data_IF_334712007058
#
_entry.id   IF_334712007058
#
_cell.length_a   1.000
_cell.length_b   1.000
_cell.length_c   1.000
_cell.angle_alpha   90.00
_cell.angle_beta   90.00
_cell.angle_gamma   90.00
#
_symmetry.space_group_name_H-M   'P 1'
#
loop_
_entity.id
_entity.type
_entity.pdbx_description
1 polymer ?
#
# COMPACT_ATOMS: atom_id res chain seq x y z
N UNK A 1 21.83 -30.79 44.35
CA UNK A 1 20.89 -30.03 44.67
C UNK A 1 21.41 -28.80 42.98
N UNK A 2 20.65 -29.04 41.90
CA UNK A 2 19.36 -30.01 41.18
C UNK A 2 19.83 -29.78 39.75
N UNK A 3 19.88 -31.08 39.51
CA UNK A 3 19.76 -31.45 37.79
C UNK A 3 18.62 -30.77 37.30
N UNK A 4 17.56 -29.72 37.28
CA UNK A 4 16.41 -29.80 36.97
C UNK A 4 16.40 -28.55 36.12
N UNK A 5 17.39 -28.29 35.35
CA UNK A 5 16.92 -26.86 34.41
C UNK A 5 17.98 -27.21 33.09
N UNK A 6 18.15 -28.19 32.73
CA UNK A 6 18.72 -28.21 31.58
C UNK A 6 17.24 -29.77 30.37
N UNK A 7 16.15 -29.48 30.59
CA UNK A 7 15.36 -30.18 29.82
C UNK A 7 14.10 -29.25 29.02
N UNK A 8 13.68 -27.82 29.34
CA UNK A 8 12.62 -27.10 28.80
C UNK A 8 13.11 -26.11 27.27
N UNK A 9 14.11 -26.59 26.56
CA UNK A 9 14.72 -25.73 25.32
C UNK A 9 14.76 -26.87 24.33
N UNK A 10 14.36 -27.74 23.90
CA UNK A 10 14.58 -28.55 22.67
C UNK A 10 12.89 -29.01 22.12
N UNK A 11 12.24 -28.37 21.85
CA UNK A 11 11.13 -28.42 20.69
C UNK A 11 10.10 -27.15 20.68
N UNK A 12 10.52 -26.52 19.34
CA UNK A 12 9.78 -26.27 17.97
C UNK A 12 10.38 -25.80 16.93
N UNK A 13 11.59 -26.17 16.74
CA UNK A 13 11.40 -25.92 14.96
C UNK A 13 10.58 -26.54 14.18
N UNK A 14 9.41 -26.20 14.46
CA UNK A 14 8.43 -26.46 12.91
C UNK A 14 9.00 -25.71 11.64
N UNK A 15 10.18 -26.69 11.15
CA UNK A 15 10.56 -26.46 9.42
C UNK A 15 9.23 -25.71 8.79
N UNK A 16 9.62 -24.58 8.45
CA UNK A 16 8.63 -24.03 7.45
C UNK A 16 8.41 -24.95 6.66
N UNK A 17 7.39 -25.63 5.80
CA UNK A 17 7.59 -26.58 4.83
C UNK A 17 7.58 -25.41 3.45
N UNK A 18 9.07 -25.22 2.52
CA UNK A 18 9.66 -24.20 1.63
C UNK A 18 8.51 -24.99 0.42
N UNK A 19 7.79 -25.62 0.44
CA UNK A 19 7.38 -26.21 -1.00
C UNK A 19 6.43 -25.47 -1.63
N UNK A 20 6.28 -25.09 -2.77
CA UNK A 20 5.29 -24.62 -3.06
C UNK A 20 3.75 -25.04 -3.05
N UNK A 21 3.09 -24.34 -2.66
CA UNK A 21 1.54 -25.14 -2.54
C UNK A 21 1.27 -26.08 -3.80
N UNK A 22 1.30 -27.28 -3.51
CA UNK A 22 0.92 -28.28 -4.80
C UNK A 22 -0.54 -28.47 -5.15
N UNK A 23 -0.88 -27.90 -6.46
CA UNK A 23 -2.33 -26.83 -6.48
C UNK A 23 -2.77 -26.22 -7.04
N UNK A 24 -2.03 -25.33 -7.04
CA UNK A 24 -1.94 -23.92 -8.44
C UNK A 24 -2.66 -24.43 -9.54
N UNK A 25 -3.77 -23.51 -10.08
CA UNK A 25 -4.52 -24.17 -11.24
C UNK A 25 -3.45 -23.11 -12.41
N UNK A 26 -2.83 -24.35 -13.39
CA UNK A 26 -1.60 -23.79 -14.06
C UNK A 26 -2.68 -23.19 -15.04
N UNK A 27 -1.86 -22.16 -15.82
CA UNK A 27 -2.26 -21.76 -17.44
C UNK A 27 -3.24 -20.97 -17.95
N UNK A 28 -4.56 -21.15 -17.67
CA UNK A 28 -5.49 -20.79 -18.28
C UNK A 28 -6.20 -19.23 -17.74
N UNK A 29 -6.04 -19.05 -16.23
CA UNK A 29 -6.38 -17.44 -15.86
C UNK A 29 -5.07 -16.10 -16.37
N UNK A 30 -4.26 -16.58 -16.71
CA UNK A 30 -2.86 -15.61 -16.51
C UNK A 30 -2.91 -15.57 -18.36
N UNK A 31 -2.91 -16.17 -18.86
CA UNK A 31 -2.83 -16.26 -20.36
C UNK A 31 -4.50 -15.20 -20.94
N UNK A 32 -5.16 -15.82 -19.98
CA UNK A 32 -6.73 -14.55 -20.58
C UNK A 32 -6.09 -13.47 -19.54
N UNK A 33 -5.81 -12.91 -18.63
CA UNK A 33 -5.01 -11.89 -18.13
C UNK A 33 -4.28 -10.91 -19.16
N UNK A 34 -3.15 -11.82 -19.37
CA UNK A 34 -1.92 -10.94 -19.95
C UNK A 34 -2.47 -10.85 -21.57
N UNK A 35 -4.38 -11.15 -22.49
CA UNK A 35 -4.57 -11.08 -23.36
C UNK A 35 -5.46 -9.69 -23.47
N UNK A 36 -6.20 -9.30 -22.41
CA UNK A 36 -7.28 -8.75 -21.96
C UNK A 36 -7.10 -7.28 -21.27
N UNK A 37 -5.91 -6.79 -20.85
CA UNK A 37 -5.94 -5.29 -20.52
C UNK A 37 -5.34 -4.28 -20.87
N UNK A 38 -6.42 -3.50 -20.98
CA UNK A 38 -6.28 -1.62 -21.22
C UNK A 38 -4.73 -1.55 -20.31
N UNK A 39 -4.05 -0.74 -21.40
CA UNK A 39 -3.13 0.26 -21.33
C UNK A 39 -4.21 1.57 -20.12
N UNK A 40 -3.41 2.48 -19.34
CA UNK A 40 -3.44 3.35 -18.64
C UNK A 40 -3.60 4.11 -19.96
N UNK A 41 -2.71 4.34 -21.47
CA UNK A 41 -2.74 5.08 -22.04
C UNK A 41 -3.64 4.57 -23.21
N UNK A 42 -4.55 3.67 -23.34
CA UNK A 42 -5.55 3.75 -24.13
C UNK A 42 -5.09 2.32 -25.38
N UNK A 43 -3.90 2.61 -25.62
CA UNK A 43 -3.27 1.48 -26.35
C UNK A 43 -3.39 0.16 -26.34
N UNK A 44 -3.43 -0.61 -26.67
CA UNK A 44 -3.67 -2.28 -26.70
C UNK A 44 -2.35 -2.96 -26.70
N UNK A 45 -1.78 -2.80 -25.54
CA UNK A 45 0.05 -2.99 -26.17
C UNK A 45 0.11 -3.94 -24.75
N UNK A 46 -0.17 -5.37 -25.41
CA UNK A 46 0.03 -6.47 -24.28
C UNK A 46 1.53 -6.59 -23.83
N UNK A 47 1.73 -7.77 -22.27
CA UNK A 47 2.78 -7.59 -22.10
C UNK A 47 4.15 -8.16 -23.14
N UNK A 48 3.70 -9.04 -23.74
CA UNK A 48 4.76 -9.33 -25.11
C UNK A 48 5.26 -8.47 -26.02
N UNK A 49 4.63 -7.43 -26.18
CA UNK A 49 5.11 -5.99 -26.95
C UNK A 49 5.86 -5.30 -26.18
N UNK A 50 5.80 -5.21 -24.57
CA UNK A 50 6.61 -4.15 -23.78
C UNK A 50 8.19 -5.06 -23.55
N UNK A 51 8.24 -6.30 -23.34
CA UNK A 51 8.68 -7.55 -23.10
C UNK A 51 9.55 -7.16 -24.01
N UNK A 52 9.45 -7.25 -25.67
CA UNK A 52 9.86 -7.63 -26.81
C UNK A 52 10.58 -6.41 -27.18
N UNK A 53 10.29 -5.25 -26.81
CA UNK A 53 11.26 -4.20 -26.96
C UNK A 53 12.09 -3.61 -25.66
N UNK A 54 12.22 -4.51 -24.96
CA UNK A 54 13.07 -4.54 -23.95
C UNK A 54 14.83 -4.73 -24.18
N UNK A 55 15.73 -4.13 -24.11
CA UNK A 55 17.00 -5.04 -24.30
C UNK A 55 18.18 -5.43 -23.21
N UNK A 56 17.18 -5.67 -22.35
CA UNK A 56 17.24 -6.11 -20.85
C UNK A 56 16.32 -6.07 -20.07
N UNK A 57 16.04 -7.32 -19.38
CA UNK A 57 14.99 -7.50 -18.09
C UNK A 57 15.31 -7.26 -16.89
N UNK A 58 15.24 -6.52 -15.82
CA UNK A 58 15.81 -6.66 -14.65
C UNK A 58 14.47 -6.82 -13.68
N UNK A 59 14.47 -7.92 -12.57
CA UNK A 59 13.16 -8.42 -11.88
C UNK A 59 13.57 -7.77 -10.65
N UNK A 60 13.06 -6.54 -10.00
CA UNK A 60 12.76 -6.44 -8.36
C UNK A 60 12.12 -6.65 -7.36
N UNK A 61 12.52 -7.65 -6.90
CA UNK A 61 11.46 -8.00 -5.82
C UNK A 61 12.10 -7.98 -3.86
N UNK A 62 11.44 -8.77 -3.26
CA UNK A 62 11.87 -8.82 -1.94
C UNK A 62 12.14 -10.14 -1.48
N UNK A 63 13.36 -10.22 -0.37
CA UNK A 63 13.36 -11.82 0.32
C UNK A 63 12.18 -12.77 0.49
N UNK A 64 10.84 -11.63 0.74
CA UNK A 64 9.05 -12.92 1.12
C UNK A 64 8.35 -12.96 -0.35
N UNK A 65 8.76 -12.28 -0.99
CA UNK A 65 8.19 -12.10 -2.65
C UNK A 65 8.81 -12.87 -3.58
N UNK A 66 10.08 -13.41 -3.42
CA UNK A 66 11.17 -13.74 -4.01
C UNK A 66 10.78 -15.73 -4.25
N UNK A 67 11.17 -16.51 -2.91
CA UNK A 67 10.81 -18.16 -3.20
C UNK A 67 10.11 -18.55 -3.49
N UNK A 68 8.72 -17.23 -3.27
CA UNK A 68 7.19 -17.92 -3.99
C UNK A 68 7.02 -17.63 -5.59
N UNK A 69 7.10 -16.67 -6.06
CA UNK A 69 6.92 -16.20 -7.24
C UNK A 69 8.21 -16.11 -8.20
N UNK A 70 9.02 -15.58 -7.72
CA UNK A 70 9.91 -14.61 -8.77
C UNK A 70 10.38 -16.34 -10.02
N UNK A 71 10.83 -17.53 -9.78
CA UNK A 71 10.82 -18.71 -10.76
C UNK A 71 9.45 -18.74 -11.58
N UNK A 72 7.97 -18.71 -11.32
CA UNK A 72 6.99 -18.50 -11.97
C UNK A 72 6.87 -17.68 -12.48
N UNK A 73 6.63 -16.42 -12.33
CA UNK A 73 6.78 -14.90 -13.20
C UNK A 73 7.90 -15.23 -14.11
N UNK A 74 9.12 -15.38 -13.93
CA UNK A 74 10.02 -15.46 -15.04
C UNK A 74 9.77 -16.08 -16.05
N UNK A 75 9.15 -17.76 -15.76
CA UNK A 75 8.77 -18.67 -16.66
C UNK A 75 7.30 -17.65 -17.60
N UNK A 76 6.53 -17.61 -17.13
CA UNK A 76 5.12 -16.88 -17.22
C UNK A 76 5.49 -15.83 -18.26
N UNK A 77 6.51 -15.07 -18.15
CA UNK A 77 6.82 -13.88 -19.25
C UNK A 77 7.76 -14.50 -20.11
N UNK A 78 8.06 -15.51 -19.91
CA UNK A 78 9.10 -16.06 -20.86
C UNK A 78 10.48 -15.12 -20.91
N UNK A 79 10.94 -14.86 -19.33
CA UNK A 79 11.86 -13.77 -19.44
C UNK A 79 13.03 -14.37 -17.96
N UNK A 80 13.57 -16.36 -18.20
CA UNK A 80 14.35 -16.85 -17.40
C UNK A 80 15.48 -16.45 -17.38
N UNK A 81 15.73 -15.23 -18.37
CA UNK A 81 17.04 -14.77 -18.31
C UNK A 81 17.15 -13.55 -17.71
N UNK A 82 16.28 -12.83 -16.78
CA UNK A 82 16.22 -11.85 -16.43
C UNK A 82 17.26 -11.67 -15.43
N UNK A 83 17.50 -10.32 -14.76
CA UNK A 83 18.58 -10.08 -14.10
C UNK A 83 17.57 -9.86 -12.89
N UNK A 84 17.97 -10.61 -11.82
CA UNK A 84 17.31 -10.44 -10.14
C UNK A 84 17.73 -9.62 -9.78
N UNK A 85 17.08 -8.49 -8.91
CA UNK A 85 17.17 -7.97 -8.07
C UNK A 85 16.62 -7.89 -7.12
N UNK A 86 17.09 -8.75 -5.36
CA UNK A 86 16.31 -9.14 -4.20
C UNK A 86 17.06 -8.23 -2.89
N UNK A 87 15.95 -7.22 -2.47
CA UNK A 87 16.19 -6.40 -1.36
C UNK A 87 15.89 -7.16 -0.41
N UNK A 88 16.22 -6.24 0.75
CA UNK A 88 15.11 -6.75 2.54
C UNK A 88 13.67 -6.16 2.30
N UNK A 89 12.79 -7.11 2.50
CA UNK A 89 11.34 -6.60 3.14
C UNK A 89 11.04 -5.27 4.15
N UNK A 90 10.21 -4.44 3.75
CA UNK A 90 9.81 -3.79 4.94
C UNK A 90 10.14 -2.33 4.36
N UNK A 91 9.14 -0.95 5.48
CA UNK A 91 9.55 0.03 5.01
C UNK A 91 11.23 0.91 5.48
N UNK A 92 11.23 0.37 5.93
CA UNK A 92 12.45 0.68 6.77
C UNK A 92 13.69 0.42 5.44
N UNK A 93 13.37 -0.17 4.25
CA UNK A 93 14.42 -0.24 3.44
C UNK A 93 14.04 0.60 2.13
N UNK A 94 12.80 1.46 1.97
CA UNK A 94 12.48 2.33 1.50
C UNK A 94 13.55 3.67 1.54
N UNK A 95 14.32 3.17 1.26
CA UNK A 95 15.50 4.38 1.07
C UNK A 95 16.39 5.01 0.41
N UNK A 96 17.42 5.87 0.00
CA UNK A 96 18.17 5.93 -0.82
C UNK A 96 19.42 5.06 -0.82
N UNK A 97 19.76 4.11 0.27
CA UNK A 97 20.82 3.34 -0.24
C UNK A 97 20.08 1.94 -0.16
N UNK A 98 18.98 1.59 -0.73
CA UNK A 98 18.18 0.60 -0.99
C UNK A 98 18.10 0.52 -3.21
N UNK A 99 17.77 2.50 -3.10
CA UNK A 99 18.21 3.24 -4.21
C UNK A 99 19.23 2.94 -5.13
N UNK A 100 20.11 2.98 -4.28
CA UNK A 100 21.80 2.92 -4.50
C UNK A 100 22.25 1.78 -5.10
N UNK A 101 21.62 0.37 -4.27
CA UNK A 101 21.91 -0.90 -4.64
C UNK A 101 21.10 -1.05 -6.12
N UNK A 102 20.22 -0.78 -6.58
CA UNK A 102 19.22 -1.30 -7.61
C UNK A 102 20.49 -0.08 -9.14
N UNK A 103 20.26 1.00 -8.82
CA UNK A 103 21.41 1.83 -9.47
C UNK A 103 22.53 0.81 -9.68
N UNK A 104 23.72 0.50 -8.88
CA UNK A 104 24.53 -0.30 -9.15
C UNK A 104 24.34 -1.51 -9.73
N UNK A 105 23.23 -2.54 -9.82
CA UNK A 105 23.20 -3.56 -10.39
C UNK A 105 22.67 -3.07 -11.68
N UNK A 106 21.85 -2.04 -12.31
CA UNK A 106 21.69 -1.68 -13.42
C UNK A 106 23.10 -1.15 -14.13
N UNK A 107 24.18 -0.75 -13.63
CA UNK A 107 24.95 -0.03 -14.08
C UNK A 107 25.90 -1.38 -14.25
N UNK A 108 26.34 -2.46 -13.14
CA UNK A 108 27.14 -3.14 -13.34
C UNK A 108 26.93 -4.28 -14.55
N UNK A 109 25.47 -4.30 -14.89
CA UNK A 109 25.22 -4.95 -15.91
C UNK A 109 24.75 -4.11 -17.57
N UNK A 110 25.58 -3.11 -17.05
CA UNK A 110 25.07 -2.03 -18.53
C UNK A 110 23.94 -1.67 -19.10
N UNK A 111 22.92 -1.74 -17.84
CA UNK A 111 21.79 -1.49 -18.62
C UNK A 111 21.65 0.04 -19.60
N UNK A 112 20.85 0.10 -20.58
CA UNK A 112 20.80 1.58 -21.67
C UNK A 112 19.26 1.85 -21.20
N UNK A 113 19.06 2.92 -22.16
CA UNK A 113 17.47 3.51 -21.78
C UNK A 113 16.31 2.48 -22.49
N UNK A 114 16.39 1.19 -23.05
CA UNK A 114 15.90 0.63 -23.20
C UNK A 114 15.40 -0.67 -22.41
N UNK A 115 15.98 -0.88 -21.47
CA UNK A 115 16.37 -1.88 -20.18
C UNK A 115 14.82 -1.22 -19.36
N UNK A 116 13.91 -2.59 -18.76
CA UNK A 116 12.78 -2.70 -18.30
C UNK A 116 13.40 -3.52 -16.87
N UNK A 117 12.48 -2.04 -15.65
CA UNK A 117 12.53 -3.08 -14.74
C UNK A 117 10.84 -3.44 -14.23
N UNK A 118 10.78 -4.92 -13.98
CA UNK A 118 9.85 -4.75 -13.06
C UNK A 118 9.85 -5.11 -11.80
N UNK A 119 9.18 -4.36 -11.61
CA UNK A 119 8.96 -4.57 -9.75
C UNK A 119 7.83 -5.41 -8.99
N UNK A 120 8.36 -6.67 -8.54
CA UNK A 120 6.86 -7.75 -8.14
C UNK A 120 7.05 -7.12 -6.70
N UNK A 121 6.39 -7.23 -6.28
CA UNK A 121 5.79 -6.73 -4.96
C UNK A 121 4.83 -6.36 -4.04
N UNK A 122 5.11 -5.61 -2.63
CA UNK A 122 3.75 -4.50 -2.19
C UNK A 122 4.43 -3.53 -3.05
N UNK A 123 3.50 -2.32 -2.08
CA UNK A 123 3.76 -1.01 -2.70
C UNK A 123 5.29 -0.24 -1.89
N UNK A 124 5.67 -1.17 -1.19
CA UNK A 124 7.24 -0.28 -1.04
C UNK A 124 8.32 -1.01 -2.38
N UNK A 125 7.67 -1.81 -3.20
CA UNK A 125 8.92 -2.17 -4.04
C UNK A 125 8.34 -1.17 -4.98
N UNK A 126 6.92 -1.28 -5.79
CA UNK A 126 6.27 -0.43 -6.04
C UNK A 126 7.04 1.20 -6.49
N UNK A 127 7.02 1.50 -5.03
CA UNK A 127 7.26 3.05 -4.85
C UNK A 127 8.73 2.89 -5.11
N UNK A 128 9.86 2.23 -4.72
CA UNK A 128 11.32 2.10 -4.47
C UNK A 128 11.57 1.83 -5.88
N UNK A 129 11.30 0.90 -6.46
CA UNK A 129 11.35 0.10 -8.08
C UNK A 129 10.59 1.58 -9.34
N UNK A 130 9.82 2.15 -9.20
CA UNK A 130 9.42 3.32 -9.87
C UNK A 130 10.16 4.49 -9.77
N UNK A 131 10.86 4.82 -8.63
CA UNK A 131 11.65 6.04 -8.51
C UNK A 131 12.91 5.87 -8.98
N UNK A 132 13.53 4.14 -8.89
CA UNK A 132 14.75 4.05 -8.93
C UNK A 132 15.01 3.72 -10.79
N UNK A 133 14.17 3.64 -11.58
CA UNK A 133 13.66 3.49 -12.83
C UNK A 133 13.44 4.86 -13.70
N UNK A 134 12.61 5.56 -12.74
CA UNK A 134 11.98 6.92 -13.11
C UNK A 134 13.87 8.18 -13.09
N UNK A 135 14.44 8.11 -12.34
CA UNK A 135 15.79 8.74 -11.84
C UNK A 135 16.93 8.20 -12.70
N UNK A 136 16.99 6.72 -12.98
CA UNK A 136 17.90 6.05 -13.71
C UNK A 136 18.34 6.63 -15.29
N UNK A 137 19.55 6.98 -15.55
CA UNK A 137 19.21 7.49 -17.04
C UNK A 137 18.41 8.64 -17.56
N UNK A 138 17.50 9.36 -16.49
CA UNK A 138 16.36 10.30 -16.88
C UNK A 138 14.73 9.52 -17.22
N UNK A 139 15.50 8.15 -17.00
CA UNK A 139 13.86 7.31 -17.32
C UNK A 139 14.13 6.10 -17.90
N UNK A 140 14.08 5.12 -17.02
CA UNK A 140 13.57 3.58 -18.20
C UNK A 140 12.49 3.37 -17.83
N UNK A 141 11.97 2.30 -18.41
CA UNK A 141 10.47 1.67 -18.59
C UNK A 141 10.08 1.13 -17.05
N UNK A 142 9.11 0.89 -16.88
CA UNK A 142 9.21 -0.28 -15.82
C UNK A 142 7.67 -0.69 -16.04
N UNK A 143 7.28 -1.76 -15.06
CA UNK A 143 5.93 -2.64 -14.90
C UNK A 143 5.97 -2.59 -13.25
N UNK A 144 4.73 -2.97 -12.82
CA UNK A 144 4.40 -3.35 -11.67
C UNK A 144 3.53 -4.52 -11.66
N UNK A 145 4.05 -5.44 -10.78
CA UNK A 145 3.38 -6.70 -9.88
C UNK A 145 3.11 -7.14 -9.19
N UNK A 146 1.78 -6.18 -8.52
CA UNK A 146 1.51 -5.68 -7.02
C UNK A 146 1.26 -7.41 -6.59
N UNK A 147 1.82 -7.69 -5.40
CA UNK A 147 1.51 -8.81 -4.77
C UNK A 147 1.19 -8.78 -3.27
N UNK A 148 0.70 -7.72 -2.55
CA UNK A 148 -0.08 -7.45 -1.78
C UNK A 148 -1.36 -6.97 -2.24
N UNK A 149 -2.65 -6.85 -1.30
CA UNK A 149 -3.46 -6.11 -1.98
C UNK A 149 -3.70 -4.84 -1.70
N UNK A 150 -3.16 -3.85 -0.92
CA UNK A 150 -3.07 -2.58 -0.87
C UNK A 150 -2.32 -2.37 -2.19
N UNK A 151 -1.21 -3.53 -2.62
CA UNK A 151 -0.78 -2.37 -3.59
C UNK A 151 -1.58 -2.65 -4.76
N UNK A 152 -2.40 -3.46 -5.19
CA UNK A 152 -3.01 -4.21 -6.30
C UNK A 152 -4.14 -2.59 -6.44
N UNK A 153 -4.63 -2.89 -5.07
CA UNK A 153 -5.89 -1.55 -5.26
C UNK A 153 -5.47 -0.11 -4.92
N UNK A 154 -4.48 0.40 -4.54
CA UNK A 154 -3.74 1.61 -4.20
C UNK A 154 -2.29 2.03 -4.99
N UNK A 155 -1.26 0.82 -3.96
CA UNK A 155 0.35 1.68 -3.97
C UNK A 155 0.84 1.50 -5.31
N UNK A 156 0.41 0.91 -6.14
CA UNK A 156 0.74 0.48 -7.55
C UNK A 156 0.46 1.22 -8.78
N UNK A 157 -1.12 1.62 -8.01
CA UNK A 157 -1.49 2.55 -9.48
C UNK A 157 -1.55 4.72 -8.88
N UNK A 158 -0.99 4.88 -10.46
CA UNK A 158 -1.44 6.21 -10.20
C UNK A 158 -0.12 7.40 -10.32
N UNK A 159 1.33 6.57 -10.02
CA UNK A 159 2.74 6.85 -10.39
C UNK A 159 2.99 7.95 -9.58
N UNK A 160 2.76 8.07 -7.84
CA UNK A 160 3.66 8.11 -7.22
C UNK A 160 4.42 7.50 -7.16
N UNK A 161 5.93 8.06 -7.14
CA UNK A 161 6.72 6.82 -6.46
C UNK A 161 7.57 7.55 -5.87
N UNK A 162 8.41 6.92 -4.76
CA UNK A 162 9.48 7.61 -4.03
C UNK A 162 10.04 6.99 -2.77
N UNK A 163 10.57 7.65 -1.86
CA UNK A 163 11.48 7.09 -0.80
C UNK A 163 11.09 7.84 0.79
N UNK A 164 11.26 6.98 1.50
CA UNK A 164 11.57 7.54 3.18
C UNK A 164 12.77 8.39 3.02
N UNK A 165 13.04 9.72 3.64
CA UNK A 165 14.35 10.48 3.74
C UNK A 165 14.07 11.37 5.35
N UNK A 166 15.02 11.72 6.02
CA UNK A 166 15.49 12.25 7.27
C UNK A 166 13.94 11.74 8.33
N UNK A 167 13.39 10.72 8.19
CA UNK A 167 12.94 10.17 9.33
C UNK A 167 11.31 10.26 8.76
N UNK A 168 11.10 11.17 7.68
CA UNK A 168 10.04 11.22 7.37
C UNK A 168 9.39 10.26 5.89
N UNK A 169 8.30 9.68 5.92
CA UNK A 169 8.01 8.76 4.67
C UNK A 169 7.61 10.15 3.57
N UNK A 170 7.78 9.29 2.38
CA UNK A 170 7.86 9.83 1.17
C UNK A 170 8.10 11.30 1.02
N UNK A 171 9.38 11.35 0.89
CA UNK A 171 10.09 12.68 1.33
C UNK A 171 10.43 13.33 -0.13
N UNK A 172 11.43 12.05 -1.01
CA UNK A 172 11.62 12.51 -2.28
C UNK A 172 10.97 11.40 -3.10
N UNK A 173 10.64 11.92 -4.09
CA UNK A 173 10.15 11.05 -5.16
C UNK A 173 10.06 11.94 -6.55
N UNK A 174 8.90 10.90 -7.52
CA UNK A 174 8.67 11.48 -8.69
C UNK A 174 7.33 11.32 -9.24
N UNK A 175 6.73 11.54 -10.28
CA UNK A 175 5.60 11.58 -11.00
C UNK A 175 6.15 10.54 -12.05
N UNK A 176 6.35 9.09 -11.90
CA UNK A 176 6.07 8.34 -13.12
C UNK A 176 5.23 6.84 -12.80
N UNK A 177 4.35 7.05 -14.25
CA UNK A 177 3.38 6.00 -14.76
C UNK A 177 4.39 4.88 -15.14
N UNK A 178 3.79 3.65 -14.57
CA UNK A 178 4.32 2.15 -14.96
C UNK A 178 3.82 2.05 -16.30
N UNK A 179 4.84 1.54 -17.58
CA UNK A 179 4.12 1.05 -18.38
C UNK A 179 3.00 -0.20 -18.78
N UNK A 180 2.61 -0.72 -17.56
CA UNK A 180 1.47 -1.45 -16.98
C UNK A 180 1.40 -1.83 -15.68
N UNK A 181 0.55 -2.38 -14.98
CA UNK A 181 0.18 -3.26 -13.41
C UNK A 181 -0.65 -4.72 -13.93
N UNK A 182 0.18 -5.39 -13.34
CA UNK A 182 -0.44 -6.37 -13.78
C UNK A 182 -0.85 -6.83 -12.47
N UNK A 183 -2.00 -7.42 -12.46
CA UNK A 183 -3.10 -7.39 -11.09
C UNK A 183 -3.58 -8.95 -11.03
N UNK A 184 -3.03 -10.00 -10.65
CA UNK A 184 -3.44 -10.91 -10.63
C UNK A 184 -3.73 -11.27 -8.91
N UNK A 185 -5.11 -11.60 -8.95
CA UNK A 185 -5.14 -12.33 -7.09
C UNK A 185 -4.51 -13.21 -6.90
N UNK A 186 -4.00 -14.32 -7.98
CA UNK A 186 -3.16 -15.00 -7.02
C UNK A 186 -2.17 -15.17 -6.21
N UNK A 187 -1.45 -13.81 -6.41
CA UNK A 187 -0.55 -13.83 -5.34
C UNK A 187 -0.35 -13.51 -4.04
N UNK A 188 -2.24 -13.09 -3.80
CA UNK A 188 -2.52 -13.09 -2.31
C UNK A 188 -2.62 -14.74 -1.75
N UNK A 189 -2.51 -16.02 -2.22
CA UNK A 189 -2.51 -17.10 -1.92
C UNK A 189 -1.28 -17.19 -0.72
N UNK A 190 -0.08 -16.35 -0.86
CA UNK A 190 0.86 -16.66 -0.05
C UNK A 190 0.73 -15.24 1.17
N UNK A 191 -0.17 -14.11 0.53
CA UNK A 191 0.00 -13.05 1.56
C UNK A 191 -0.60 -13.33 2.80
N UNK A 192 0.21 -12.82 4.25
CA UNK A 192 -0.50 -12.97 5.15
C UNK A 192 -1.85 -12.50 5.44
N UNK A 193 -2.57 -13.21 6.45
CA UNK A 193 -3.62 -12.29 6.95
C UNK A 193 -4.11 -11.29 7.03
N UNK A 194 -2.71 -10.32 8.02
CA UNK A 194 -2.89 -9.15 8.41
C UNK A 194 -2.26 -7.97 7.36
N UNK A 195 -1.33 -8.52 6.15
CA UNK A 195 -1.64 -7.71 5.01
C UNK A 195 -2.99 -7.71 4.14
N UNK A 196 -3.60 -8.82 4.21
CA UNK A 196 -5.15 -8.64 3.55
C UNK A 196 -6.15 -7.36 4.28
N UNK A 197 -5.82 -7.55 5.45
CA UNK A 197 -6.96 -6.47 6.45
C UNK A 197 -6.02 -5.19 5.91
N UNK A 198 -5.40 -5.29 5.69
CA UNK A 198 -4.16 -3.92 5.59
C UNK A 198 -5.25 -3.17 3.88
N UNK A 199 -5.16 -3.98 3.09
CA UNK A 199 -5.59 -3.93 2.23
C UNK A 199 -6.99 -3.60 1.81
N UNK A 200 -7.70 -4.15 3.34
CA UNK A 200 -9.28 -3.95 2.85
C UNK A 200 -9.29 -2.84 3.36
N UNK A 201 -8.68 -2.40 4.30
CA UNK A 201 -9.60 -1.04 4.64
C UNK A 201 -9.07 0.10 3.21
N UNK A 202 -7.89 -0.10 2.77
CA UNK A 202 -8.25 0.67 1.32
C UNK A 202 -9.33 0.72 0.57
N UNK A 203 -9.68 -0.57 0.32
CA UNK A 203 -10.92 -0.99 -0.49
C UNK A 203 -12.36 -0.35 0.21
N UNK A 204 -12.01 -0.39 1.75
CA UNK A 204 -13.58 0.03 1.87
C UNK A 204 -13.28 1.87 2.19
N UNK A 205 -11.85 2.74 2.02
CA UNK A 205 -11.75 3.61 1.59
C UNK A 205 -12.53 4.05 0.33
N UNK A 206 -12.58 3.88 -0.67
CA UNK A 206 -12.77 3.84 -1.44
C UNK A 206 -14.34 3.83 -1.77
N UNK A 207 -15.51 2.57 -0.83
CA UNK A 207 -16.63 2.57 -0.46
C UNK A 207 -16.84 4.04 0.18
N UNK A 208 -16.54 4.71 1.34
CA UNK A 208 -16.31 5.85 1.44
C UNK A 208 -16.53 6.96 0.94
N UNK A 209 -15.56 7.53 -0.05
CA UNK A 209 -15.43 8.02 -1.05
C UNK A 209 -15.78 8.58 -2.44
N UNK A 210 -16.32 6.94 -2.64
CA UNK A 210 -16.62 6.62 -4.39
C UNK A 210 -18.10 5.81 -4.75
N UNK A 211 -18.21 4.55 -4.14
CA UNK A 211 -18.36 3.88 -4.39
C UNK A 211 -18.93 2.63 -3.25
N UNK A 212 -20.35 3.18 -2.59
CA UNK A 212 -21.35 2.96 -1.70
C UNK A 212 -21.04 1.06 -1.19
N UNK A 213 -21.07 0.63 -2.84
CA UNK A 213 -21.09 -0.99 -2.80
C UNK A 213 -20.06 -1.88 -2.14
N UNK A 214 -18.74 -0.63 -2.30
CA UNK A 214 -17.53 -1.36 -1.45
C UNK A 214 -17.68 -1.63 0.17
N UNK A 215 -19.29 -0.80 0.27
CA UNK A 215 -19.06 -0.90 2.20
C UNK A 215 -19.47 -2.22 2.23
N UNK A 216 -19.54 -3.28 1.25
CA UNK A 216 -20.16 -4.46 2.09
C UNK A 216 -19.15 -5.33 1.86
N UNK A 217 -18.01 -5.02 1.13
CA UNK A 217 -16.57 -6.00 1.10
C UNK A 217 -16.27 -6.65 2.71
N UNK A 218 -15.73 -7.64 2.75
CA UNK A 218 -15.49 -8.44 3.51
C UNK A 218 -14.28 -9.72 3.16
N UNK A 219 -13.70 -10.57 4.27
CA UNK A 219 -12.89 -11.50 3.88
C UNK A 219 -13.66 -12.45 2.95
N UNK A 220 -14.31 -12.71 2.87
CA UNK A 220 -15.22 -14.00 1.55
C UNK A 220 -15.22 -13.46 0.31
N UNK A 221 -15.28 -12.01 0.19
CA UNK A 221 -15.57 -11.37 -1.16
C UNK A 221 -15.07 -10.00 -1.85
N UNK A 222 -13.87 -10.24 -0.86
CA UNK A 222 -13.01 -8.53 -1.06
C UNK A 222 -12.28 -9.03 -2.89
N UNK A 223 -12.58 -10.24 -2.99
CA UNK A 223 -11.28 -10.44 -4.53
C UNK A 223 -12.18 -10.25 -5.98
N UNK A 224 -13.62 -9.76 -5.40
CA UNK A 224 -14.58 -9.56 -6.82
C UNK A 224 -14.67 -7.92 -6.69
N UNK A 225 -13.89 -7.42 -6.47
CA UNK A 225 -13.90 -6.00 -5.95
C UNK A 225 -12.82 -5.26 -6.28
N UNK A 226 -11.44 -6.54 -6.26
CA UNK A 226 -9.93 -5.72 -6.45
C UNK A 226 -10.26 -4.92 -7.89
N UNK A 227 -10.60 -5.01 -9.03
CA UNK A 227 -10.43 -4.37 -10.05
C UNK A 227 -11.34 -3.27 -10.10
N UNK A 228 -12.43 -3.00 -9.41
CA UNK A 228 -12.75 -1.83 -9.20
C UNK A 228 -12.75 -0.94 -7.90
N UNK A 229 -11.50 -1.47 -7.44
CA UNK A 229 -10.76 -0.38 -6.46
C UNK A 229 -9.56 -0.01 -7.50
N UNK A 230 -9.20 -0.43 -8.24
CA UNK A 230 -8.45 -0.10 -8.81
C UNK A 230 -8.88 0.86 -10.07
N UNK A 231 -10.01 0.22 -10.56
CA UNK A 231 -10.70 1.16 -11.54
C UNK A 231 -10.60 2.93 -10.80
N UNK A 232 -11.26 2.68 -9.58
CA UNK A 232 -12.01 3.98 -9.11
C UNK A 232 -10.59 4.81 -9.02
N UNK A 233 -9.35 4.33 -8.14
CA UNK A 233 -8.11 4.83 -8.13
C UNK A 233 -7.90 5.40 -9.62
N UNK A 234 -7.61 4.65 -10.55
CA UNK A 234 -7.64 5.32 -12.21
C UNK A 234 -8.23 6.00 -12.17
N UNK A 235 -9.43 6.52 -12.51
CA UNK A 235 -10.51 7.33 -12.78
C UNK A 235 -10.33 8.65 -12.10
N UNK A 236 -9.50 9.10 -10.66
CA UNK A 236 -9.72 9.55 -9.80
C UNK A 236 -7.66 10.18 -9.94
N UNK A 237 -7.23 9.50 -10.36
CA UNK A 237 -6.05 10.11 -11.01
C UNK A 237 -5.98 10.61 -12.22
N UNK A 238 -6.83 9.99 -13.49
CA UNK A 238 -6.50 10.50 -14.58
C UNK A 238 -7.48 12.01 -14.34
N UNK A 239 -8.34 12.62 -13.50
CA UNK A 239 -8.72 13.35 -13.52
C UNK A 239 -7.98 14.77 -12.60
N UNK A 240 -7.05 14.05 -11.97
CA UNK A 240 -6.33 15.15 -11.05
C UNK A 240 -4.71 14.32 -11.08
N UNK A 241 -3.68 14.18 -11.77
CA UNK A 241 -2.48 13.39 -11.60
C UNK A 241 -1.48 13.57 -10.88
N UNK A 242 -1.88 15.26 -10.56
CA UNK A 242 -0.76 16.21 -9.74
C UNK A 242 -1.81 16.24 -8.25
N UNK A 243 -2.17 16.00 -8.09
CA UNK A 243 -3.10 16.29 -6.74
C UNK A 243 -3.54 17.55 -6.17
N UNK A 244 -3.86 18.24 -6.96
CA UNK A 244 -3.98 19.51 -6.71
C UNK A 244 -5.56 19.83 -6.30
N UNK A 245 -6.59 18.99 -6.54
CA UNK A 245 -7.68 19.17 -6.32
C UNK A 245 -8.45 17.29 -5.98
N UNK A 246 -9.54 16.96 -7.34
CA UNK A 246 -10.51 15.87 -6.59
C UNK A 246 -9.44 14.63 -5.74
N UNK A 247 -7.97 14.72 -6.55
CA UNK A 247 -7.58 13.25 -6.17
C UNK A 247 -6.68 13.32 -4.81
N UNK A 248 -7.25 14.94 -3.97
CA UNK A 248 -7.04 14.58 -2.19
C UNK A 248 -8.03 13.78 -1.67
N UNK A 249 -9.52 13.46 -2.60
CA UNK A 249 -10.36 12.32 -1.59
C UNK A 249 -9.51 11.04 -1.28
N UNK A 250 -8.66 10.87 -2.18
CA UNK A 250 -8.11 9.91 -1.75
C UNK A 250 -7.21 9.35 -0.40
N UNK A 251 -7.10 10.77 0.28
CA UNK A 251 -6.76 11.00 1.79
C UNK A 251 -7.69 10.50 2.71
N UNK A 252 -8.73 10.46 2.54
CA UNK A 252 -9.71 10.25 3.53
C UNK A 252 -9.29 8.88 4.47
N UNK A 253 -9.00 9.02 5.86
CA UNK A 253 -8.44 9.00 6.99
C UNK A 253 -7.01 9.02 6.90
N UNK A 254 -6.06 9.77 5.97
CA UNK A 254 -5.25 9.46 5.46
C UNK A 254 -4.25 10.48 6.69
N UNK A 255 -4.77 12.01 7.29
CA UNK A 255 -4.72 12.96 8.16
C UNK A 255 -3.94 12.44 9.18
N UNK A 256 -4.80 11.72 10.17
CA UNK A 256 -4.46 11.17 11.22
C UNK A 256 -4.05 9.93 11.14
N UNK A 257 -4.38 8.77 10.54
CA UNK A 257 -3.34 7.87 9.81
C UNK A 257 -2.06 7.74 9.85
N UNK A 258 -1.37 9.03 8.99
CA UNK A 258 -0.11 9.17 8.97
C UNK A 258 0.64 9.25 10.34
N UNK A 259 -0.45 10.10 10.81
CA UNK A 259 0.40 10.94 12.41
C UNK A 259 0.32 9.66 13.35
N UNK A 260 -0.80 8.60 13.50
CA UNK A 260 -0.56 7.27 14.09
C UNK A 260 0.31 6.34 13.61
N UNK A 261 0.46 6.19 12.37
CA UNK A 261 1.58 5.50 11.75
C UNK A 261 3.11 5.99 11.98
N UNK A 262 3.23 6.98 11.84
CA UNK A 262 4.71 7.61 12.07
C UNK A 262 4.76 7.52 13.54
N UNK A 263 4.15 7.67 14.20
CA UNK A 263 4.03 7.68 16.04
C UNK A 263 4.36 6.03 16.20
N UNK A 264 3.43 4.79 15.66
CA UNK A 264 3.95 3.75 15.98
C UNK A 264 4.89 3.07 15.42
N UNK A 265 5.71 3.89 14.47
CA UNK A 265 6.82 2.88 14.20
C UNK A 265 8.27 3.47 15.24
N UNK A 266 7.70 3.87 16.08
CA UNK A 266 8.53 4.47 16.88
C UNK A 266 8.23 3.85 18.01
N UNK A 267 7.39 2.75 18.25
CA UNK A 267 6.92 1.96 19.28
C UNK A 267 7.42 0.13 19.41
N UNK A 268 6.87 -0.62 20.39
CA UNK A 268 7.54 -1.82 19.85
C UNK A 268 6.32 -2.69 19.20
N UNK A 269 5.49 -1.57 18.87
CA UNK A 269 4.18 -2.17 18.09
C UNK A 269 3.69 -1.51 16.96
N UNK A 270 4.55 -1.47 15.70
CA UNK A 270 4.15 -0.68 14.63
C UNK A 270 3.11 -1.04 13.72
N UNK A 271 2.15 -0.34 13.38
CA UNK A 271 1.15 -0.93 12.56
C UNK A 271 1.86 -0.97 11.55
N UNK A 272 0.33 -1.80 10.47
CA UNK A 272 0.77 -1.54 8.83
C UNK A 272 0.03 -0.53 8.29
N UNK A 273 0.09 0.09 7.09
CA UNK A 273 -0.48 1.19 6.82
C UNK A 273 -1.83 1.09 6.76
N UNK A 274 -2.20 0.04 6.37
CA UNK A 274 -4.16 0.19 6.66
C UNK A 274 -4.42 -0.20 7.68
N UNK A 275 -4.02 -0.34 8.59
CA UNK A 275 -4.35 -0.53 9.97
C UNK A 275 -4.45 1.08 10.95
N UNK A 276 -3.27 1.97 10.47
CA UNK A 276 -3.31 3.40 10.65
C UNK A 276 -4.37 4.16 9.68
N UNK A 277 -4.36 3.96 8.64
CA UNK A 277 -5.23 4.26 7.55
C UNK A 277 -6.88 4.19 8.18
N UNK A 278 -7.40 2.89 8.74
CA UNK A 278 -8.21 2.21 9.42
C UNK A 278 -8.76 3.45 10.43
N UNK A 279 -7.95 3.23 11.26
CA UNK A 279 -8.11 4.20 12.61
C UNK A 279 -8.47 5.26 12.58
N UNK A 280 -7.42 6.08 11.23
CA UNK A 280 -7.47 7.27 10.69
C UNK A 280 -9.49 7.83 10.34
N UNK A 281 -9.61 6.70 9.38
CA UNK A 281 -11.38 6.49 8.71
C UNK A 281 -11.80 6.71 10.01
N UNK A 282 -11.70 5.90 11.08
CA UNK A 282 -12.61 6.07 12.40
C UNK A 282 -12.82 7.44 12.87
N UNK A 283 -11.68 8.24 13.05
CA UNK A 283 -11.30 9.30 12.71
C UNK A 283 -11.98 10.54 12.34
N UNK A 284 -11.71 10.53 11.02
CA UNK A 284 -12.44 11.16 10.16
C UNK A 284 -13.62 11.05 9.96
N UNK A 285 -14.51 9.68 10.09
CA UNK A 285 -15.55 9.88 10.12
C UNK A 285 -16.81 10.27 11.47
N UNK A 286 -16.11 10.19 12.78
CA UNK A 286 -16.30 11.11 13.86
C UNK A 286 -16.21 12.63 13.47
N UNK A 287 -15.24 13.15 12.64
CA UNK A 287 -15.29 14.52 12.74
C UNK A 287 -15.62 14.93 11.41
N UNK A 288 -16.47 14.11 10.59
CA UNK A 288 -17.49 14.80 9.35
C UNK A 288 -19.14 14.41 10.14
N UNK A 289 -19.32 13.38 11.58
CA UNK A 289 -20.66 13.60 12.53
C UNK A 289 -20.42 14.95 12.47
N UNK A 290 -19.32 15.68 13.19
CA UNK A 290 -19.49 16.79 13.73
C UNK A 290 -19.11 17.96 13.38
N UNK A 291 -18.90 17.78 12.21
CA UNK A 291 -18.04 19.19 11.08
C UNK A 291 -19.12 19.21 9.81
N UNK A 292 -19.39 18.00 9.10
CA UNK A 292 -20.10 17.60 8.12
C UNK A 292 -22.05 17.37 8.14
N UNK A 293 -22.04 17.10 9.15
CA UNK A 293 -23.44 16.50 8.87
C UNK A 293 -23.93 14.79 9.08
N UNK A 294 -22.24 14.36 8.79
CA UNK A 294 -22.82 12.86 8.60
C UNK A 294 -23.61 12.26 9.49
N UNK A 295 -24.54 11.31 8.64
CA UNK A 295 -25.13 10.69 9.91
C UNK A 295 -24.59 9.28 10.86
N UNK A 296 -24.81 9.70 12.07
CA UNK A 296 -24.03 8.88 13.27
C UNK A 296 -23.98 7.15 12.93
N UNK A 297 -24.91 6.87 12.00
CA UNK A 297 -25.42 5.50 12.31
C UNK A 297 -23.90 4.84 11.25
N UNK A 298 -23.53 5.66 10.00
CA UNK A 298 -22.28 5.47 9.90
C UNK A 298 -21.02 5.15 10.26
N UNK A 299 -20.61 6.18 10.61
CA UNK A 299 -19.66 5.88 12.02
C UNK A 299 -19.94 4.39 13.08
N UNK A 300 -21.18 3.97 13.08
CA UNK A 300 -21.35 3.08 14.15
C UNK A 300 -21.18 1.61 13.77
N UNK A 301 -21.49 1.70 11.72
CA UNK A 301 -21.19 0.77 10.93
C UNK A 301 -20.21 0.54 10.42
N UNK A 302 -19.47 1.35 11.02
CA UNK A 302 -17.86 1.34 10.64
C UNK A 302 -17.03 1.10 11.76
N UNK A 303 -17.41 1.03 12.83
CA UNK A 303 -16.86 0.63 13.99
C UNK A 303 -16.69 -0.71 14.25
N UNK A 304 -18.16 -1.27 13.67
CA UNK A 304 -18.15 -2.90 13.64
C UNK A 304 -17.09 -3.77 12.32
N UNK A 305 -16.73 -3.03 11.51
CA UNK A 305 -15.79 -3.13 10.37
C UNK A 305 -14.10 -2.54 11.27
N UNK A 306 -14.30 -2.12 11.80
CA UNK A 306 -12.76 -1.48 12.30
C UNK A 306 -12.48 -2.84 13.23
N UNK A 307 -12.86 -3.46 13.89
CA UNK A 307 -12.66 -4.45 14.78
C UNK A 307 -12.29 -5.91 13.79
N UNK A 308 -12.70 -5.98 13.07
CA UNK A 308 -12.05 -6.80 12.08
C UNK A 308 -11.21 -6.40 11.47
N UNK A 309 -10.92 -5.33 10.43
CA UNK A 309 -9.53 -4.66 10.24
C UNK A 309 -8.27 -5.12 11.23
N UNK A 310 -8.10 -4.63 12.18
CA UNK A 310 -7.58 -4.90 13.83
C UNK A 310 -7.31 -6.26 14.19
N UNK A 311 -7.97 -6.70 13.47
CA UNK A 311 -8.27 -8.43 14.55
C UNK A 311 -6.64 -9.16 14.49
N UNK A 312 -6.19 -8.91 13.54
CA UNK A 312 -4.43 -9.20 13.70
C UNK A 312 -3.44 -8.18 14.20
N UNK A 313 -3.66 -7.03 14.43
CA UNK A 313 -2.93 -5.99 15.10
C UNK A 313 -2.54 -5.94 16.50
N UNK A 314 -1.47 -5.68 16.86
CA UNK A 314 -1.32 -5.32 18.30
C UNK A 314 -1.53 -3.52 18.59
N UNK A 315 -2.51 -3.16 19.60
CA UNK A 315 -3.00 -1.76 19.01
C UNK A 315 -2.76 -1.08 20.91
N UNK A 316 -1.74 -0.83 21.22
CA UNK A 316 -1.25 -0.18 21.86
C UNK A 316 -1.43 1.38 22.58
N UNK A 317 -2.34 1.82 21.71
CA UNK A 317 -2.53 3.63 21.87
C UNK A 317 -3.66 3.51 22.87
N UNK A 318 -2.67 4.69 24.07
CA UNK A 318 -3.25 5.09 25.19
C UNK A 318 -3.62 7.03 24.98
N UNK A 319 -4.28 7.41 25.98
CA UNK A 319 -4.43 8.68 26.32
C UNK A 319 -3.06 9.73 26.10
N UNK A 320 -1.97 9.25 26.67
CA UNK A 320 -0.60 9.68 26.28
C UNK A 320 -0.24 9.91 25.06
N UNK A 321 -0.60 9.43 24.31
CA UNK A 321 -0.14 9.27 22.50
C UNK A 321 -0.70 10.22 22.18
N UNK A 322 -1.77 10.62 22.22
CA UNK A 322 -2.07 11.71 22.03
C UNK A 322 -1.62 13.42 21.51
N UNK A 323 -0.55 13.41 22.53
CA UNK A 323 0.10 14.78 21.81
C UNK A 323 1.26 14.52 21.12
N UNK A 324 2.00 13.20 21.21
CA UNK A 324 2.97 13.11 20.23
C UNK A 324 2.36 12.61 18.82
N UNK A 325 1.29 12.19 18.46
CA UNK A 325 0.95 12.16 17.40
C UNK A 325 0.20 13.41 17.08
N UNK A 326 -0.58 14.20 17.69
CA UNK A 326 -0.89 15.89 17.42
C UNK A 326 0.45 16.62 16.67
N UNK A 327 1.97 16.21 17.34
CA UNK A 327 3.44 16.89 16.35
C UNK A 327 3.62 15.89 15.66
N UNK A 328 2.98 15.08 14.79
CA UNK A 328 3.44 14.89 13.68
C UNK A 328 2.05 15.69 12.57
N UNK A 329 1.35 15.91 12.99
CA UNK A 329 0.23 16.69 12.45
C UNK A 329 0.55 17.86 12.14
N UNK A 330 1.46 18.31 13.20
CA UNK A 330 1.80 19.83 13.39
C UNK A 330 3.23 20.17 12.37
N UNK A 331 3.98 18.98 11.94
CA UNK A 331 5.18 19.06 11.45
C UNK A 331 5.03 19.23 9.61
N UNK A 332 3.58 18.36 9.27
CA UNK A 332 3.20 18.69 8.16
C UNK A 332 2.23 20.23 8.06
N UNK A 333 1.93 20.57 8.51
CA UNK A 333 1.51 21.66 8.74
C UNK A 333 2.13 22.84 8.08
N UNK A 334 3.40 22.90 8.91
CA UNK A 334 4.78 23.89 8.86
C UNK A 334 4.52 24.55 7.44
N UNK A 335 3.92 23.75 6.36
CA UNK A 335 3.90 24.75 4.67
C UNK A 335 2.48 24.90 4.38
N UNK A 336 1.58 24.91 5.37
CA UNK A 336 0.71 25.40 4.84
C UNK A 336 -0.53 26.26 5.49
N UNK A 337 -0.43 26.42 7.03
CA UNK A 337 -1.10 27.34 7.56
C UNK A 337 -1.58 26.68 8.73
N UNK A 338 -2.53 27.52 10.08
CA UNK A 338 -2.46 27.36 11.23
C UNK A 338 -3.11 25.73 11.70
N UNK A 339 -4.25 25.12 10.97
CA UNK A 339 -5.12 24.30 11.42
C UNK A 339 -4.71 23.33 10.13
N UNK A 340 -4.80 21.54 10.96
CA UNK A 340 -4.69 20.54 9.84
C UNK A 340 -5.64 21.14 8.85
N UNK A 341 -5.54 19.98 7.32
CA UNK A 341 -6.26 19.89 6.82
C UNK A 341 -7.22 18.15 6.70
N UNK A 342 -8.22 18.07 6.47
CA UNK A 342 -8.97 16.88 6.11
C UNK A 342 -9.83 16.76 5.29
N UNK A 343 -9.75 15.59 4.42
CA UNK A 343 -10.69 15.19 3.95
C UNK A 343 -12.01 14.47 4.64
N UNK A 344 -13.11 15.17 4.63
CA UNK A 344 -14.29 14.56 5.92
C UNK A 344 -15.35 14.12 4.76
N UNK A 345 -16.57 13.49 5.17
CA UNK A 345 -18.00 13.05 4.23
C UNK A 345 -18.64 13.89 4.52
N UNK A 346 -19.74 14.61 3.99
CA UNK A 346 -21.09 14.90 3.94
C UNK A 346 -22.02 13.80 4.20
N UNK A 347 -21.93 13.08 2.96
CA UNK A 347 -22.19 11.66 2.86
C UNK A 347 -21.15 10.65 2.48
N UNK A 348 -21.83 9.42 2.47
CA UNK A 348 -21.13 8.60 1.82
C UNK A 348 -21.21 8.31 0.24
N UNK A 349 -19.97 9.00 -0.75
CA UNK A 349 -19.96 8.95 -1.81
C UNK A 349 -19.61 10.35 -2.17
N UNK A 350 -19.78 11.14 -1.08
CA UNK A 350 -19.62 12.64 -0.54
C UNK A 350 -18.82 13.42 -0.35
N UNK A 351 -17.17 13.24 -1.11
CA UNK A 351 -16.46 13.60 0.14
C UNK A 351 -15.85 15.32 -0.27
N UNK A 352 -15.41 16.10 0.65
CA UNK A 352 -15.37 17.11 0.95
C UNK A 352 -13.51 17.64 1.47
N UNK A 353 -12.87 18.18 0.91
CA UNK A 353 -11.41 18.11 0.89
C UNK A 353 -11.22 19.42 1.28
N UNK A 354 -9.85 20.01 2.06
CA UNK A 354 -9.29 21.39 2.39
C UNK A 354 -10.34 21.86 4.23
N UNK A 355 -10.88 20.66 4.56
CA UNK A 355 -11.32 21.13 5.84
C UNK A 355 -10.70 21.48 6.53
N UNK A 356 -10.54 22.46 6.67
CA UNK A 356 -10.06 22.75 8.58
C UNK A 356 -10.68 22.37 9.63
N UNK A 357 -9.67 21.85 10.49
CA UNK A 357 -10.22 21.41 11.94
C UNK A 357 -9.65 21.71 13.11
N UNK A 358 -10.25 22.02 13.94
CA UNK A 358 -9.12 22.68 14.94
C UNK A 358 -8.82 21.80 16.18
N UNK A 359 -7.91 22.19 16.66
CA UNK A 359 -7.04 21.51 17.24
C UNK A 359 -7.66 20.49 18.63
N UNK A 360 -8.57 21.36 19.10
CA UNK A 360 -8.66 20.65 19.92
C UNK A 360 -10.06 19.25 19.74
N UNK A 361 -10.39 20.06 18.28
CA UNK A 361 -11.71 18.63 17.87
C UNK A 361 -10.90 17.23 17.37
N UNK A 362 -9.57 17.79 17.25
CA UNK A 362 -8.63 16.77 16.30
C UNK A 362 -8.37 15.63 17.38
N UNK A 363 -7.69 16.40 18.54
CA UNK A 363 -7.28 15.46 20.30
C UNK A 363 -8.68 15.13 20.88
N UNK A 364 -9.90 15.49 20.06
CA UNK A 364 -11.07 14.91 20.93
C UNK A 364 -11.35 13.63 19.34
N UNK A 365 -11.18 13.95 18.59
CA UNK A 365 -10.88 12.77 17.25
C UNK A 365 -9.99 11.26 17.80
N UNK A 366 -8.70 11.59 18.09
CA UNK A 366 -7.84 10.77 18.83
C UNK A 366 -7.92 10.43 19.63
N UNK A 367 -8.55 10.61 20.70
CA UNK A 367 -9.33 10.26 22.21
C UNK A 367 -10.46 8.91 21.72
N UNK A 368 -11.31 9.82 20.98
CA UNK A 368 -12.15 8.88 20.15
C UNK A 368 -11.96 7.57 19.48
N UNK A 369 -10.42 7.48 18.59
CA UNK A 369 -9.81 6.67 18.06
C UNK A 369 -9.64 5.62 19.43
N UNK A 370 -8.89 6.02 20.47
CA UNK A 370 -8.21 4.92 20.89
C UNK A 370 -9.10 4.29 22.18
N UNK A 371 -10.29 4.76 22.00
CA UNK A 371 -11.37 4.23 22.88
C UNK A 371 -11.94 3.47 22.16
N UNK A 372 -11.98 3.23 20.14
CA UNK A 372 -12.82 2.28 19.77
C UNK A 372 -11.72 1.39 19.64
N UNK A 373 -10.18 1.55 19.11
CA UNK A 373 -9.57 0.17 18.98
C UNK A 373 -9.32 -0.48 19.88
N UNK A 374 -9.81 0.02 21.30
CA UNK A 374 -9.74 -0.96 22.62
C UNK A 374 -11.11 -1.87 23.02
N UNK A 375 -11.68 -1.63 21.83
CA UNK A 375 -13.00 -2.67 22.13
C UNK A 375 -12.93 -3.92 21.27
#
# INVERSE_FOLDING_TARGET
MNDNLKQTMTQTSESIDSSPPTGLPRNDMLSEALGSMSSPRGEERGMGSILSKASQVFILTDENVAPFWLPEVEYWLGCENAIEIVIRPGEQYKNLQTVQKIWKTLMKHHADRNALIINMGGGTIADLGGFAASTYKRGINFINIPTTLLAMVDAAIGGKTGIDFGGAKNQIGTFAEAEEVLVDPVFLSTLPRREILSGLAEMLKYGFISDAKLLEINLKNYQDYILRSGEIKREIVAIDPKEAGLRKILNFGHTLGHAIESHCLTTDYPLLHGEAVALGMAGALWLSVKKCGLNERVLKDYEKKLSVLLSEAEIALTDADVNPIMDYLAYDKKNKGENPQFVLLEAVGNPVWNVEVEPDLVKASLLYIIKVSCQ
#
